data_IF_548149907526
#
_entry.id   IF_548149907526
#
_cell.length_a   1.000
_cell.length_b   1.000
_cell.length_c   1.000
_cell.angle_alpha   90.00
_cell.angle_beta   90.00
_cell.angle_gamma   90.00
#
_symmetry.space_group_name_H-M   'P 1'
#
loop_
_entity.id
_entity.type
_entity.pdbx_description
1 polymer ?
#
# COMPACT_ATOMS: atom_id res chain seq x y z
N UNK A 1 -2.35 -14.51 -17.78
CA UNK A 1 -1.42 -14.89 -16.92
C UNK A 1 -0.88 -14.34 -16.07
N UNK A 2 -1.16 -14.32 -14.87
CA UNK A 2 -0.79 -13.38 -13.50
C UNK A 2 0.68 -14.08 -12.98
N UNK A 3 1.83 -13.68 -13.49
CA UNK A 3 3.06 -13.54 -13.40
C UNK A 3 2.69 -12.86 -11.59
N UNK A 4 3.51 -13.72 -10.67
CA UNK A 4 3.84 -13.44 -9.12
C UNK A 4 5.10 -12.84 -9.04
N UNK A 5 4.95 -11.56 -8.99
CA UNK A 5 6.82 -10.89 -9.04
C UNK A 5 7.12 -11.08 -6.97
N UNK A 6 8.54 -11.32 -7.55
CA UNK A 6 8.72 -11.38 -6.34
C UNK A 6 8.50 -9.61 -5.78
N UNK A 7 8.87 -9.02 -4.68
CA UNK A 7 9.16 -7.37 -3.99
C UNK A 7 9.58 -6.95 -4.71
N UNK A 8 11.15 -7.16 -5.09
CA UNK A 8 11.87 -6.26 -5.25
C UNK A 8 11.86 -6.01 -6.41
N UNK A 9 11.44 -7.10 -7.44
CA UNK A 9 10.92 -6.92 -8.99
C UNK A 9 9.90 -6.42 -9.05
N UNK A 10 8.66 -6.47 -7.95
CA UNK A 10 7.46 -5.55 -7.84
C UNK A 10 7.68 -3.70 -8.15
N UNK A 11 8.64 -3.95 -7.25
CA UNK A 11 9.22 -2.36 -6.88
C UNK A 11 9.84 -1.72 -7.92
N UNK A 12 10.45 -2.52 -8.78
CA UNK A 12 11.14 -1.64 -10.29
C UNK A 12 10.21 -1.47 -11.34
N UNK A 13 8.62 -1.84 -11.11
CA UNK A 13 7.93 -1.87 -12.15
C UNK A 13 7.24 -0.09 -12.15
N UNK A 14 7.03 0.46 -13.59
CA UNK A 14 6.52 2.10 -14.02
C UNK A 14 5.65 2.15 -13.34
N UNK A 15 5.38 3.15 -12.66
CA UNK A 15 4.12 3.67 -12.16
C UNK A 15 3.00 3.17 -12.41
N UNK A 16 2.56 3.33 -13.13
CA UNK A 16 1.06 2.79 -13.93
C UNK A 16 0.64 0.75 -13.21
N UNK A 17 2.36 0.18 -13.56
CA UNK A 17 1.93 -1.01 -13.23
C UNK A 17 2.40 -1.55 -11.84
N UNK A 18 3.05 -0.55 -11.67
CA UNK A 18 2.98 -0.82 -9.49
C UNK A 18 2.15 -0.73 -9.38
N UNK A 19 1.11 0.01 -9.57
CA UNK A 19 -0.24 0.69 -9.09
C UNK A 19 -1.24 -0.22 -9.55
N UNK A 20 -0.98 -0.85 -10.46
CA UNK A 20 -1.90 -2.21 -11.19
C UNK A 20 -1.60 -3.17 -10.45
N UNK A 21 -0.24 -3.45 -9.95
CA UNK A 21 -0.04 -5.01 -9.24
C UNK A 21 -0.55 -4.68 -7.55
N UNK A 22 -0.54 -3.34 -6.85
CA UNK A 22 -0.97 -2.77 -5.64
C UNK A 22 -2.98 -3.66 -6.19
N UNK A 23 -3.03 -2.69 -6.81
CA UNK A 23 -4.82 -3.08 -6.96
C UNK A 23 -5.15 -4.85 -7.48
N UNK A 24 -4.31 -5.11 -7.86
CA UNK A 24 -4.34 -6.83 -8.43
C UNK A 24 -4.21 -7.90 -7.07
N UNK A 25 -3.28 -7.35 -6.12
CA UNK A 25 -2.77 -8.02 -5.38
C UNK A 25 -3.77 -7.71 -3.58
N UNK A 26 -3.88 -6.66 -3.27
CA UNK A 26 -4.95 -5.39 -2.27
C UNK A 26 -6.24 -5.61 -2.51
N UNK A 27 -6.22 -5.51 -3.63
CA UNK A 27 -7.63 -5.00 -3.69
C UNK A 27 -7.72 -3.23 -3.99
N UNK A 28 -6.75 -2.50 -3.58
CA UNK A 28 -7.19 -1.04 -3.32
C UNK A 28 -7.36 -0.34 -4.66
N UNK A 29 -8.13 0.36 -4.40
CA UNK A 29 -8.12 1.56 -5.64
C UNK A 29 -6.80 2.43 -5.88
N UNK A 30 -7.25 3.55 -6.67
CA UNK A 30 -6.45 4.73 -6.92
C UNK A 30 -6.00 5.89 -5.61
N UNK A 31 -7.19 6.02 -5.56
CA UNK A 31 -7.51 7.26 -4.26
C UNK A 31 -6.87 6.51 -2.84
N UNK A 32 -6.83 5.62 -2.52
CA UNK A 32 -5.93 4.86 -1.51
C UNK A 32 -4.69 4.96 -1.37
N UNK A 33 -4.32 4.06 -3.04
CA UNK A 33 -2.69 4.06 -3.36
C UNK A 33 -2.46 5.70 -2.91
N UNK A 34 -3.25 6.07 -4.42
CA UNK A 34 -2.40 7.60 -3.91
C UNK A 34 -2.18 8.59 -2.49
N UNK A 35 -2.65 8.38 -1.81
CA UNK A 35 -2.81 8.68 -0.34
C UNK A 35 -1.87 8.19 0.54
N UNK A 36 -1.76 6.66 0.50
CA UNK A 36 -0.26 6.07 1.09
C UNK A 36 0.54 6.73 0.47
N UNK A 37 1.35 6.80 -0.77
CA UNK A 37 2.17 7.14 -1.32
C UNK A 37 2.33 8.59 -0.86
N UNK A 38 1.23 9.48 -0.69
CA UNK A 38 1.67 11.05 -0.75
C UNK A 38 1.96 11.28 0.75
N UNK A 39 1.13 10.61 1.76
CA UNK A 39 2.19 10.52 3.23
C UNK A 39 2.69 10.05 3.32
N UNK A 40 3.53 8.90 2.72
CA UNK A 40 4.72 8.04 2.87
C UNK A 40 5.91 9.39 2.54
N UNK A 41 5.41 9.83 1.25
CA UNK A 41 6.48 11.06 0.96
C UNK A 41 6.89 12.08 1.59
N UNK A 42 5.06 12.82 2.64
CA UNK A 42 5.47 13.86 3.32
C UNK A 42 6.21 13.52 4.73
N UNK A 43 6.48 11.65 5.43
CA UNK A 43 7.07 11.19 6.50
C UNK A 43 8.86 11.36 5.90
N UNK A 44 9.30 11.59 4.25
CA UNK A 44 10.21 11.40 4.30
C UNK A 44 10.82 9.88 3.92
N UNK A 45 10.07 9.64 3.26
CA UNK A 45 10.37 8.22 2.35
C UNK A 45 10.63 8.88 0.88
N UNK A 46 11.54 9.46 0.57
CA UNK A 46 11.72 10.25 -0.70
C UNK A 46 11.99 8.85 -2.14
N UNK A 47 12.57 8.68 -1.48
CA UNK A 47 13.25 7.14 -2.64
C UNK A 47 12.37 6.39 -2.66
N UNK A 48 12.22 6.52 -3.92
CA UNK A 48 10.99 5.71 -4.93
C UNK A 48 11.01 4.23 -4.93
N UNK A 49 11.71 3.57 -4.06
CA UNK A 49 12.05 2.22 -3.51
C UNK A 49 11.56 1.56 -2.24
N UNK A 50 12.32 2.81 -1.82
CA UNK A 50 11.69 2.56 -0.13
C UNK A 50 10.60 2.84 0.47
N UNK A 51 9.94 3.74 -0.50
CA UNK A 51 8.45 3.97 -0.25
C UNK A 51 7.64 3.17 -1.07
N UNK A 52 7.94 2.46 -2.10
CA UNK A 52 7.19 1.60 -2.19
C UNK A 52 7.26 0.25 -1.34
N UNK A 53 8.49 -0.13 -0.74
CA UNK A 53 8.35 -0.93 -0.21
C UNK A 53 7.41 -0.86 1.21
N UNK A 54 8.24 0.10 1.94
CA UNK A 54 6.74 0.83 3.26
C UNK A 54 5.43 0.75 2.67
N UNK A 55 4.98 1.19 1.53
CA UNK A 55 3.57 0.87 1.31
C UNK A 55 3.14 -0.65 1.05
N UNK A 56 3.95 -1.39 0.87
CA UNK A 56 3.38 -3.05 0.70
C UNK A 56 3.68 -3.25 2.04
N UNK A 57 4.52 -2.77 3.08
CA UNK A 57 4.33 -3.78 4.30
C UNK A 57 3.12 -2.87 5.28
N UNK A 58 2.71 -1.27 5.22
CA UNK A 58 1.63 -1.23 5.20
C UNK A 58 0.57 -1.55 4.66
N UNK A 59 0.43 -2.40 3.68
CA UNK A 59 -0.57 -3.06 3.06
C UNK A 59 -1.21 -4.57 3.59
N UNK A 60 0.19 -5.12 3.82
CA UNK A 60 0.58 -6.11 4.41
C UNK A 60 0.60 -6.15 6.07
N UNK A 61 0.48 -5.20 6.71
CA UNK A 61 -0.41 -4.85 8.06
C UNK A 61 -1.84 -4.82 8.06
N UNK A 62 -1.92 -3.99 7.02
CA UNK A 62 -3.60 -4.03 7.00
C UNK A 62 -4.52 -5.20 7.20
N UNK A 63 -3.94 -6.62 6.36
CA UNK A 63 -4.42 -7.83 5.87
C UNK A 63 -4.04 -8.11 7.45
N UNK A 64 -3.35 -8.00 8.10
CA UNK A 64 -2.93 -8.62 9.66
C UNK A 64 -4.12 -7.88 10.66
N UNK A 65 -4.33 -7.05 10.30
CA UNK A 65 -5.33 -6.26 11.28
C UNK A 65 -7.13 -6.31 10.71
N UNK A 66 -7.17 -7.72 9.70
CA UNK A 66 -8.63 -7.81 9.23
C UNK A 66 -9.31 -7.39 8.05
N UNK A 67 -8.63 -6.00 8.05
CA UNK A 67 -9.55 -5.01 7.19
C UNK A 67 -9.32 -5.77 5.42
N UNK A 68 -9.34 -7.03 5.11
CA UNK A 68 -9.85 -7.08 3.73
C UNK A 68 -11.38 -8.25 3.94
N UNK A 69 -11.94 -6.69 3.23
CA UNK A 69 -13.11 -7.24 2.96
C UNK A 69 -13.74 -8.11 1.43
N UNK A 70 -14.16 -9.50 2.04
CA UNK A 70 -13.96 -10.63 1.44
C UNK A 70 -15.09 -10.65 0.24
N UNK A 71 -16.19 -10.00 0.31
CA UNK A 71 -17.79 -9.73 -0.42
C UNK A 71 -16.84 -8.32 -1.51
N UNK A 72 -16.22 -7.01 -0.94
CA UNK A 72 -15.99 -6.56 -1.90
C UNK A 72 -13.97 -6.84 -2.58
N UNK A 73 -13.85 -8.03 -2.28
CA UNK A 73 -12.52 -8.46 -2.54
C UNK A 73 -11.27 -7.38 -2.40
N UNK A 74 -11.70 -6.43 -1.52
CA UNK A 74 -10.44 -5.15 -1.14
C UNK A 74 -10.16 -5.11 0.29
N UNK A 75 -9.20 -4.12 0.47
CA UNK A 75 -8.91 -3.77 1.99
C UNK A 75 -10.00 -2.07 2.24
N UNK A 76 -10.43 -2.09 2.95
CA UNK A 76 -11.38 -1.03 3.26
C UNK A 76 -10.74 -0.41 4.92
N UNK A 77 -10.53 0.70 4.67
CA UNK A 77 -9.93 1.58 5.75
C UNK A 77 -11.45 2.02 6.92
N UNK A 78 -12.41 2.33 5.88
CA UNK A 78 -13.41 3.32 6.33
C UNK A 78 -13.04 4.80 6.28
N UNK A 79 -14.23 5.63 6.50
CA UNK A 79 -14.02 6.98 6.42
C UNK A 79 -12.93 7.44 7.31
N UNK A 80 -11.84 8.40 6.94
CA UNK A 80 -11.22 9.08 7.21
C UNK A 80 -9.64 7.99 8.09
N UNK A 81 -9.89 7.16 8.82
CA UNK A 81 -9.17 5.84 9.16
C UNK A 81 -7.79 5.57 8.29
N UNK A 82 -7.88 5.56 7.08
CA UNK A 82 -6.75 5.56 6.34
C UNK A 82 -5.63 6.64 6.77
N UNK A 83 -5.53 7.61 6.60
CA UNK A 83 -4.70 8.40 7.54
C UNK A 83 -4.41 7.85 8.49
N UNK A 84 -5.18 8.11 9.72
CA UNK A 84 -5.01 7.23 10.69
C UNK A 84 -3.88 6.50 11.35
N UNK A 85 -4.48 5.20 9.97
CA UNK A 85 -3.62 4.00 10.49
C UNK A 85 -2.31 3.99 9.47
N UNK A 86 -1.74 5.11 8.78
CA UNK A 86 -0.71 5.43 8.17
C UNK A 86 0.13 5.91 9.11
N UNK A 87 -0.57 7.21 9.87
CA UNK A 87 0.61 7.54 10.71
C UNK A 87 1.13 6.43 11.90
N UNK A 88 0.17 5.81 12.41
CA UNK A 88 0.35 5.28 13.73
C UNK A 88 1.39 3.76 12.72
N UNK A 89 1.31 3.40 11.56
CA UNK A 89 1.90 2.38 11.01
C UNK A 89 3.03 3.00 10.86
N UNK A 90 3.62 4.19 10.69
CA UNK A 90 4.86 5.08 10.46
C UNK A 90 5.52 4.96 11.91
N UNK A 91 4.73 5.52 12.97
CA UNK A 91 5.54 5.77 13.87
C UNK A 91 5.79 4.77 14.96
N UNK A 92 5.10 3.55 14.88
CA UNK A 92 5.28 2.42 15.27
C UNK A 92 6.45 1.53 14.66
N UNK A 93 6.95 2.21 13.62
CA UNK A 93 8.15 1.22 12.95
C UNK A 93 9.23 2.06 12.02
N UNK A 94 9.40 3.47 12.56
CA UNK A 94 10.09 4.23 12.45
C UNK A 94 11.64 3.57 13.30
#
# INVERSE_FOLDING_TARGET
>A
MTVAFSNKEAFSLPDLQFYKWCGLKYGINRGIYNTIDALLFEKGYIDVYERRFALIRFLEYSLQEDLYDKKAKAIKFGRGNLTVMVNEFVNAHV
#
